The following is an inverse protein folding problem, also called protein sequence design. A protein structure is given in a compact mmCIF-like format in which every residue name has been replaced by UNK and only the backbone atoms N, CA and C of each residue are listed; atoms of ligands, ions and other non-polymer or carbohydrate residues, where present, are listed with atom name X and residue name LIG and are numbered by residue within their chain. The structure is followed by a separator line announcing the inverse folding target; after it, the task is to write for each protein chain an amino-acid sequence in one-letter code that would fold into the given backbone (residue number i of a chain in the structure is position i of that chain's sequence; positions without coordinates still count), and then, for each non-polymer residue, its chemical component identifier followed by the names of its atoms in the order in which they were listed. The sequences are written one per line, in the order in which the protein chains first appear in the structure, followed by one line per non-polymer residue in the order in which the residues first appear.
data_IF_505714716727
#
_entry.id   IF_505714716727
#
_cell.length_a   1.000
_cell.length_b   1.000
_cell.length_c   1.000
_cell.angle_alpha   90.00
_cell.angle_beta   90.00
_cell.angle_gamma   90.00
#
_symmetry.space_group_name_H-M   'P 1'
#
loop_
_entity.id
_entity.type
_entity.pdbx_description
1 polymer ?
#
# COMPACT_ATOMS: atom_id res chain seq x y z
N UNK A 1 -58.52 20.82 61.89
CA UNK A 1 -56.85 21.95 61.41
C UNK A 1 -56.01 20.95 60.70
N UNK A 2 -56.14 20.37 59.30
CA UNK A 2 -54.97 20.11 59.18
C UNK A 2 -53.88 21.26 58.25
N UNK A 3 -52.66 21.17 58.81
CA UNK A 3 -51.42 21.99 58.65
C UNK A 3 -51.43 21.94 56.72
N UNK A 4 -51.55 23.01 55.73
CA UNK A 4 -51.26 23.06 54.71
C UNK A 4 -49.62 22.73 54.32
N UNK A 5 -48.92 22.91 54.67
CA UNK A 5 -47.23 23.23 55.12
C UNK A 5 -46.69 22.23 54.14
N UNK A 6 -47.09 21.26 53.36
CA UNK A 6 -46.21 20.38 51.95
C UNK A 6 -46.02 20.87 51.06
N UNK A 7 -46.18 21.98 50.48
CA UNK A 7 -46.77 22.13 49.00
C UNK A 7 -45.41 23.34 48.16
N UNK A 8 -45.13 24.45 49.31
CA UNK A 8 -44.78 25.71 48.61
C UNK A 8 -43.35 25.52 49.01
N UNK A 9 -42.45 25.33 47.87
CA UNK A 9 -41.30 25.96 48.06
C UNK A 9 -40.72 27.58 48.46
N UNK A 10 -40.03 27.90 49.03
CA UNK A 10 -40.81 29.91 49.41
C UNK A 10 -39.84 30.43 48.34
N UNK A 11 -40.38 31.65 47.65
CA UNK A 11 -40.23 32.05 46.12
C UNK A 11 -38.66 32.07 46.07
N UNK A 12 -37.56 32.69 47.08
CA UNK A 12 -36.14 32.76 46.92
C UNK A 12 -35.44 31.30 46.54
N UNK A 13 -36.06 29.98 47.14
CA UNK A 13 -35.78 28.99 46.17
C UNK A 13 -35.70 28.50 44.61
N UNK A 14 -37.06 29.00 44.50
CA UNK A 14 -37.42 28.41 43.00
C UNK A 14 -36.81 29.56 42.11
N UNK A 15 -36.36 30.57 42.56
CA UNK A 15 -35.72 31.82 41.68
C UNK A 15 -34.32 31.20 42.01
N UNK A 16 -33.49 30.86 42.92
CA UNK A 16 -32.57 30.31 42.91
C UNK A 16 -32.48 28.67 42.21
N UNK A 17 -33.17 28.02 41.68
CA UNK A 17 -32.97 26.86 41.63
C UNK A 17 -33.13 27.26 39.94
N UNK A 18 -33.63 28.45 39.86
CA UNK A 18 -34.18 28.58 37.93
C UNK A 18 -32.79 29.35 37.27
N UNK A 19 -32.15 30.20 38.34
CA UNK A 19 -31.27 30.95 38.19
C UNK A 19 -29.56 29.68 37.86
N UNK A 20 -29.86 28.43 38.66
CA UNK A 20 -28.96 27.34 38.11
C UNK A 20 -29.37 26.50 37.08
N UNK A 21 -30.48 26.20 36.60
CA UNK A 21 -31.13 25.62 35.82
C UNK A 21 -30.58 26.51 34.45
N UNK A 22 -30.88 27.82 34.44
CA UNK A 22 -30.52 28.94 33.40
C UNK A 22 -28.97 28.83 33.46
N UNK A 23 -28.02 29.34 34.04
CA UNK A 23 -26.89 29.04 34.36
C UNK A 23 -25.91 27.13 33.50
N UNK A 24 -26.70 26.72 33.53
CA UNK A 24 -26.37 25.20 33.29
C UNK A 24 -26.69 25.14 31.76
N UNK A 25 -28.03 25.46 31.21
CA UNK A 25 -28.22 25.82 30.03
C UNK A 25 -27.57 26.52 28.93
N UNK A 26 -26.96 27.64 29.55
CA UNK A 26 -26.02 28.76 29.01
C UNK A 26 -24.78 28.11 29.23
N UNK A 27 -24.32 26.97 30.04
CA UNK A 27 -22.84 26.59 29.63
C UNK A 27 -23.16 24.73 28.96
N UNK A 28 -24.10 24.58 28.65
CA UNK A 28 -24.35 23.50 27.83
C UNK A 28 -24.39 23.85 26.10
N UNK A 29 -24.81 25.18 26.01
CA UNK A 29 -25.13 26.24 24.91
C UNK A 29 -23.32 26.01 24.53
N UNK A 30 -22.73 27.02 25.30
CA UNK A 30 -21.47 27.34 25.40
C UNK A 30 -20.97 25.81 24.32
N UNK A 31 -21.05 24.80 25.39
CA UNK A 31 -19.95 23.85 25.16
C UNK A 31 -20.14 23.07 23.71
N UNK A 32 -21.26 23.44 23.22
CA UNK A 32 -21.94 22.99 21.93
C UNK A 32 -21.50 23.94 21.09
N UNK A 33 -21.24 25.09 21.23
CA UNK A 33 -20.90 26.30 20.25
C UNK A 33 -19.13 25.52 20.12
N UNK A 34 -18.62 25.53 20.97
CA UNK A 34 -17.08 25.17 21.17
C UNK A 34 -16.63 23.95 20.40
N UNK A 35 -17.65 22.96 20.67
CA UNK A 35 -17.53 21.77 19.91
C UNK A 35 -17.82 22.08 18.45
N UNK A 36 -18.81 22.75 17.81
CA UNK A 36 -18.82 23.04 16.87
C UNK A 36 -17.99 23.69 16.29
N UNK A 37 -17.40 25.08 16.61
CA UNK A 37 -16.26 25.69 16.12
C UNK A 37 -14.83 24.40 16.38
N UNK A 38 -14.60 23.89 17.09
CA UNK A 38 -13.68 22.45 17.17
C UNK A 38 -13.51 21.78 15.81
N UNK A 39 -14.85 21.33 15.32
CA UNK A 39 -15.20 20.49 14.57
C UNK A 39 -15.39 21.77 13.11
N UNK A 40 -15.80 22.34 13.15
CA UNK A 40 -15.20 23.32 11.79
C UNK A 40 -13.94 23.37 11.80
N UNK A 41 -12.86 23.90 12.30
CA UNK A 41 -11.76 24.16 12.33
C UNK A 41 -10.74 22.20 11.88
N UNK A 42 -11.75 21.53 12.69
CA UNK A 42 -11.15 20.29 12.19
C UNK A 42 -10.97 19.83 10.49
N UNK A 43 -12.30 20.42 10.05
CA UNK A 43 -12.59 19.77 8.68
C UNK A 43 -11.61 21.10 7.55
N UNK A 44 -11.84 22.40 7.90
CA UNK A 44 -10.61 23.18 7.51
C UNK A 44 -9.28 23.05 7.31
N UNK A 45 -8.86 22.43 8.56
CA UNK A 45 -7.36 21.86 8.67
C UNK A 45 -6.99 20.37 7.57
N UNK A 46 -8.42 19.58 7.26
CA UNK A 46 -7.85 18.31 6.83
C UNK A 46 -8.63 18.79 5.31
N UNK A 47 -9.24 19.82 4.90
CA UNK A 47 -9.30 20.19 3.52
C UNK A 47 -7.90 20.95 2.84
N UNK A 48 -7.41 21.65 3.64
CA UNK A 48 -5.92 22.52 3.61
C UNK A 48 -4.61 21.85 3.22
N UNK A 49 -5.14 20.71 4.13
CA UNK A 49 -3.80 19.11 4.32
C UNK A 49 -3.97 18.57 2.90
N UNK A 50 -4.79 18.11 2.53
CA UNK A 50 -5.57 17.85 1.31
C UNK A 50 -4.97 18.23 -0.16
N UNK A 51 -5.60 19.68 0.07
CA UNK A 51 -4.86 20.34 -1.22
C UNK A 51 -3.20 20.64 -1.01
N UNK A 52 -2.55 20.88 -0.08
CA UNK A 52 -1.34 20.84 -0.07
C UNK A 52 -0.87 19.72 -0.73
N UNK A 53 -1.54 18.09 -0.30
CA UNK A 53 -0.78 17.06 -0.41
C UNK A 53 -1.34 16.63 -2.02
N UNK A 54 -2.35 17.49 -2.53
CA UNK A 54 -2.21 16.90 -3.97
C UNK A 54 -1.83 17.78 -4.75
N UNK A 55 -1.49 19.83 -4.36
CA UNK A 55 -0.29 20.19 -5.50
C UNK A 55 1.21 19.89 -4.64
N UNK A 56 1.72 19.39 -3.78
CA UNK A 56 2.67 18.29 -3.81
C UNK A 56 2.88 17.43 -4.83
N UNK A 57 2.02 16.09 -4.98
CA UNK A 57 2.41 14.95 -5.85
C UNK A 57 2.26 16.05 -7.56
N UNK A 58 1.39 16.29 -7.66
CA UNK A 58 1.64 17.45 -8.98
C UNK A 58 2.61 17.78 -9.15
N UNK A 59 3.62 18.72 -8.51
CA UNK A 59 4.69 19.13 -8.39
C UNK A 59 6.04 18.41 -8.68
N UNK A 60 5.42 16.89 -7.84
CA UNK A 60 6.12 15.66 -7.84
C UNK A 60 6.36 15.04 -9.08
N UNK A 61 5.35 15.19 -9.99
CA UNK A 61 4.66 14.55 -11.37
C UNK A 61 5.58 15.64 -12.42
N UNK A 62 5.64 17.08 -12.29
CA UNK A 62 6.19 17.31 -12.93
C UNK A 62 7.85 17.55 -13.04
N UNK A 63 7.97 17.55 -12.00
CA UNK A 63 9.73 17.26 -11.59
C UNK A 63 10.08 16.33 -12.42
N UNK A 64 9.44 14.98 -12.50
CA UNK A 64 9.67 13.51 -12.86
C UNK A 64 9.85 13.84 -14.61
N UNK A 65 8.82 14.52 -15.02
CA UNK A 65 8.98 14.60 -16.50
C UNK A 65 9.76 15.36 -17.10
N UNK A 66 9.95 16.13 -16.10
CA UNK A 66 11.03 17.17 -17.02
C UNK A 66 12.71 16.67 -16.47
N UNK A 67 12.65 16.00 -15.54
CA UNK A 67 13.78 14.96 -15.12
C UNK A 67 14.04 13.85 -16.34
N UNK A 68 12.93 13.46 -16.65
CA UNK A 68 12.67 11.97 -17.93
C UNK A 68 13.07 12.98 -19.32
N UNK A 69 12.31 13.92 -19.86
CA UNK A 69 12.43 15.00 -20.85
C UNK A 69 14.09 15.02 -20.91
N UNK A 70 14.50 15.72 -20.13
CA UNK A 70 16.03 15.68 -19.53
C UNK A 70 16.87 14.60 -20.35
N UNK A 71 16.63 13.61 -19.36
CA UNK A 71 17.09 12.30 -19.92
C UNK A 71 17.54 11.84 -21.29
N UNK A 72 16.07 11.61 -21.60
CA UNK A 72 15.54 11.28 -23.09
C UNK A 72 16.25 12.55 -24.04
N UNK A 73 16.60 13.63 -23.53
CA UNK A 73 17.59 14.34 -24.57
C UNK A 73 19.02 14.26 -24.74
N UNK A 74 19.21 13.70 -23.79
CA UNK A 74 21.23 13.34 -23.49
C UNK A 74 20.89 12.19 -24.11
N UNK A 75 20.10 11.44 -24.36
CA UNK A 75 19.78 10.12 -25.03
C UNK A 75 19.80 9.41 -26.21
N UNK A 76 19.38 10.87 -26.63
CA UNK A 76 19.40 11.27 -28.62
C UNK A 76 20.32 12.03 -28.82
N UNK A 77 21.11 13.18 -28.17
CA UNK A 77 22.07 13.46 -28.68
C UNK A 77 23.25 12.42 -29.13
N UNK A 78 23.29 11.35 -27.58
CA UNK A 78 24.39 10.35 -27.76
C UNK A 78 23.92 9.18 -28.48
N UNK A 79 22.83 9.28 -29.20
CA UNK A 79 22.24 8.35 -30.10
C UNK A 79 22.88 9.02 -31.59
N UNK A 80 22.80 10.25 -31.60
CA UNK A 80 23.19 10.89 -32.53
C UNK A 80 24.37 10.96 -33.13
N UNK A 81 25.13 10.65 -31.86
CA UNK A 81 27.01 10.91 -32.37
C UNK A 81 27.04 9.44 -32.80
N UNK A 82 26.47 8.32 -32.43
CA UNK A 82 26.40 6.59 -33.03
C UNK A 82 26.31 6.45 -34.31
N UNK A 83 25.45 7.59 -34.80
CA UNK A 83 24.51 6.96 -36.07
C UNK A 83 25.78 7.53 -37.55
N UNK A 84 26.90 7.43 -37.40
CA UNK A 84 27.31 7.83 -38.40
C UNK A 84 28.09 6.49 -39.09
N UNK A 85 28.17 5.41 -38.38
CA UNK A 85 29.04 4.24 -38.07
C UNK A 85 28.47 2.93 -38.52
N UNK A 86 27.18 2.68 -38.29
CA UNK A 86 26.54 1.51 -37.94
C UNK A 86 25.78 1.00 -39.92
N UNK A 87 25.79 0.24 -39.95
CA UNK A 87 24.63 -0.14 -40.71
C UNK A 87 23.51 -0.82 -40.37
N UNK A 88 22.70 -0.48 -40.88
CA UNK A 88 20.91 -1.39 -39.88
C UNK A 88 20.64 -2.08 -39.09
N UNK A 89 21.46 -2.22 -38.71
CA UNK A 89 20.91 -3.57 -37.45
C UNK A 89 19.60 -3.84 -36.84
N UNK A 90 18.63 -4.94 -37.38
CA UNK A 90 16.83 -4.69 -37.68
C UNK A 90 16.66 -4.45 -35.80
N UNK A 91 15.94 -3.26 -36.40
CA UNK A 91 15.19 -2.78 -35.02
C UNK A 91 14.51 -3.57 -33.72
N UNK A 92 15.16 -4.63 -32.90
CA UNK A 92 14.61 -5.28 -31.85
C UNK A 92 14.16 -4.57 -30.85
N UNK A 93 12.61 -4.56 -30.95
CA UNK A 93 12.20 -4.47 -29.30
C UNK A 93 12.54 -3.72 -28.51
N UNK A 94 12.31 -2.94 -28.23
CA UNK A 94 11.83 -1.84 -27.06
C UNK A 94 12.62 -2.55 -26.32
N UNK A 95 13.69 -2.02 -25.25
CA UNK A 95 14.67 -2.61 -24.34
C UNK A 95 13.51 -2.76 -23.19
N UNK A 96 12.61 -4.10 -22.61
CA UNK A 96 12.01 -4.46 -21.73
C UNK A 96 13.08 -4.61 -20.26
N UNK A 97 12.98 -4.13 -19.43
CA UNK A 97 13.88 -4.88 -18.27
C UNK A 97 15.14 -4.00 -18.35
N UNK A 98 15.82 -4.97 -17.32
CA UNK A 98 17.21 -4.27 -16.48
C UNK A 98 17.82 -3.44 -17.19
N UNK A 99 17.75 -3.51 -18.67
CA UNK A 99 18.75 -2.34 -18.93
C UNK A 99 18.36 -1.00 -18.96
N UNK A 100 16.72 -0.75 -18.86
CA UNK A 100 16.51 0.76 -18.66
C UNK A 100 16.53 0.96 -17.22
N UNK A 101 16.58 -0.06 -15.97
CA UNK A 101 16.92 0.21 -14.85
C UNK A 101 17.88 0.40 -13.81
N UNK A 102 19.09 -0.51 -14.57
CA UNK A 102 20.34 -0.65 -14.71
C UNK A 102 21.61 -0.13 -15.43
N UNK A 103 21.20 0.24 -16.41
CA UNK A 103 21.92 0.52 -17.96
C UNK A 103 22.91 -0.75 -17.81
N UNK A 104 22.70 -1.72 -18.14
CA UNK A 104 23.48 -3.09 -17.81
C UNK A 104 22.27 -4.23 -18.52
N UNK A 105 23.11 -4.59 -19.36
CA UNK A 105 22.68 -5.72 -20.11
C UNK A 105 22.28 -7.06 -19.43
N UNK A 106 21.13 -7.75 -19.41
CA UNK A 106 20.97 -8.81 -18.77
C UNK A 106 22.22 -10.04 -18.72
N UNK A 107 22.92 -10.38 -17.96
CA UNK A 107 24.10 -11.44 -17.68
C UNK A 107 22.90 -13.18 -18.01
N UNK A 108 23.25 -13.37 -19.84
CA UNK A 108 22.48 -14.50 -19.83
C UNK A 108 23.28 -15.59 -19.48
N UNK A 109 22.72 -16.00 -18.50
CA UNK A 109 22.94 -16.86 -17.52
C UNK A 109 22.83 -18.38 -18.47
N UNK A 110 24.24 -19.59 -18.70
CA UNK A 110 24.03 -20.28 -19.53
C UNK A 110 23.54 -21.47 -18.56
N UNK A 111 22.26 -21.79 -18.45
CA UNK A 111 21.57 -22.96 -17.19
C UNK A 111 21.12 -23.98 -18.09
N UNK A 112 21.92 -24.60 -18.93
CA UNK A 112 21.98 -25.78 -19.63
C UNK A 112 22.90 -26.84 -18.75
N UNK A 113 23.73 -26.36 -17.67
CA UNK A 113 24.17 -27.31 -16.70
C UNK A 113 22.87 -27.32 -15.30
N UNK A 114 22.28 -26.21 -15.27
CA UNK A 114 21.65 -26.25 -14.10
C UNK A 114 20.77 -27.61 -14.11
N UNK A 115 21.01 -28.16 -13.42
CA UNK A 115 20.15 -29.60 -12.94
C UNK A 115 19.42 -29.23 -11.47
N UNK A 116 18.11 -29.47 -11.57
CA UNK A 116 17.45 -29.65 -10.46
C UNK A 116 18.16 -30.43 -9.36
N UNK A 117 18.15 -30.11 -8.32
CA UNK A 117 18.37 -31.13 -7.55
C UNK A 117 16.96 -31.77 -6.91
N UNK A 118 16.62 -33.09 -6.94
CA UNK A 118 15.52 -33.27 -6.87
C UNK A 118 15.85 -33.24 -5.00
N UNK A 119 14.87 -32.48 -4.22
CA UNK A 119 14.90 -33.44 -2.77
C UNK A 119 14.13 -33.82 -2.06
N UNK A 120 14.67 -34.98 -1.71
CA UNK A 120 13.57 -36.11 -1.24
C UNK A 120 13.18 -36.00 -0.30
N UNK A 121 13.42 -35.16 0.56
CA UNK A 121 13.33 -34.71 1.96
C UNK A 121 11.45 -33.90 1.69
N UNK A 122 11.59 -33.37 0.57
CA UNK A 122 10.63 -32.29 -0.09
C UNK A 122 9.74 -33.49 -0.09
N UNK A 123 9.73 -34.42 -1.21
CA UNK A 123 9.00 -35.75 -1.89
C UNK A 123 8.31 -35.77 -0.72
N UNK A 124 9.19 -36.33 0.11
CA UNK A 124 8.87 -37.35 1.66
C UNK A 124 7.09 -36.47 2.31
N UNK A 125 7.95 -35.43 2.50
CA UNK A 125 6.90 -34.05 3.32
C UNK A 125 5.78 -33.90 2.29
N UNK A 126 5.64 -33.42 1.36
CA UNK A 126 4.41 -33.66 0.34
C UNK A 126 3.68 -35.09 0.26
N UNK A 127 3.99 -35.79 0.19
CA UNK A 127 3.42 -37.27 0.47
C UNK A 127 2.73 -37.08 1.90
N UNK A 128 3.26 -36.95 2.96
CA UNK A 128 2.73 -36.91 4.62
C UNK A 128 1.65 -35.77 4.60
N UNK A 129 1.73 -35.08 3.44
CA UNK A 129 0.42 -33.83 3.20
C UNK A 129 -0.97 -34.37 2.35
N UNK A 130 -0.43 -35.88 1.80
CA UNK A 130 -1.86 -36.35 0.90
C UNK A 130 -1.30 -36.02 -0.50
N UNK A 131 -0.43 -35.41 -1.17
CA UNK A 131 0.00 -35.39 -2.58
C UNK A 131 -0.13 -36.59 -2.95
N UNK A 132 -0.57 -36.88 -4.28
CA UNK A 132 -0.34 -38.18 -5.15
C UNK A 132 0.62 -38.44 -5.77
N UNK A 133 1.19 -39.84 -6.00
CA UNK A 133 2.67 -40.51 -6.49
C UNK A 133 2.65 -39.66 -8.05
N UNK A 134 1.57 -39.63 -8.58
CA UNK A 134 1.47 -39.32 -9.68
C UNK A 134 1.55 -37.58 -9.90
N UNK A 135 1.11 -37.29 -9.01
CA UNK A 135 1.39 -35.64 -9.09
C UNK A 135 2.65 -35.05 -8.29
N UNK A 136 3.42 -35.89 -7.57
CA UNK A 136 5.02 -35.63 -7.51
C UNK A 136 5.74 -36.04 -8.70
N UNK A 137 5.53 -37.06 -9.44
CA UNK A 137 6.14 -37.23 -10.08
C UNK A 137 6.02 -35.87 -10.99
N UNK A 138 5.39 -35.99 -11.86
CA UNK A 138 4.88 -34.72 -12.68
C UNK A 138 5.53 -33.47 -11.86
N UNK A 139 5.51 -33.19 -10.88
CA UNK A 139 6.05 -31.68 -10.05
C UNK A 139 7.28 -31.87 -10.25
N UNK A 140 8.12 -33.35 -10.11
CA UNK A 140 9.61 -33.49 -10.21
C UNK A 140 9.96 -33.61 -11.37
N UNK A 141 9.48 -34.01 -12.26
CA UNK A 141 9.83 -34.63 -13.22
C UNK A 141 10.43 -35.66 -13.18
N UNK A 142 10.36 -36.97 -12.13
CA UNK A 142 10.48 -37.98 -12.07
C UNK A 142 9.54 -39.25 -12.27
N UNK A 143 10.08 -40.21 -12.65
CA UNK A 143 8.90 -41.13 -13.54
C UNK A 143 8.30 -41.74 -11.61
N UNK A 144 7.02 -42.32 -11.49
CA UNK A 144 6.63 -42.90 -10.53
C UNK A 144 7.20 -44.28 -9.81
N UNK A 145 8.20 -44.38 -10.69
CA UNK A 145 8.90 -45.75 -10.04
C UNK A 145 9.84 -44.90 -9.02
N UNK A 146 10.48 -44.28 -9.69
CA UNK A 146 11.58 -42.94 -8.74
C UNK A 146 10.93 -42.84 -7.35
N UNK A 147 9.63 -41.88 -7.44
CA UNK A 147 9.49 -41.55 -6.51
C UNK A 147 8.79 -42.66 -5.64
N UNK A 148 8.17 -43.56 -6.00
CA UNK A 148 8.03 -44.65 -4.93
C UNK A 148 9.11 -45.38 -4.14
N UNK A 149 10.37 -45.32 -4.77
CA UNK A 149 11.25 -45.57 -4.11
C UNK A 149 12.02 -44.95 -2.86
N UNK A 150 11.63 -43.46 -3.41
CA UNK A 150 12.16 -42.67 -2.46
C UNK A 150 11.38 -42.20 -1.39
N UNK A 151 10.07 -42.72 -1.45
CA UNK A 151 9.23 -43.16 -0.57
C UNK A 151 9.54 -43.94 0.33
N UNK A 152 9.49 -45.36 -0.05
CA UNK A 152 10.31 -46.65 0.59
C UNK A 152 11.51 -46.36 1.13
N UNK A 153 12.80 -45.32 0.61
CA UNK A 153 13.90 -45.61 1.09
C UNK A 153 14.23 -44.53 2.43
N UNK A 154 12.64 -44.20 3.23
CA UNK A 154 13.00 -43.45 4.22
C UNK A 154 11.49 -43.68 5.33
#
# INVERSE_FOLDING_TARGET
MMDDSWGRKPAALRVRANDREAARAADRERRALERAASADARIEARAAARDAASQAREAARTARRVEEEARAAVRREAAATVAEEEPAAPRRRRSTGAIARTGMPTEERDTRSYRTVVDEDRIRALAKRGASVTGLAGAFGLSVAEVEAVLAAG
#
